data_IF_373509330543
#
_entry.id   IF_373509330543
#
_cell.length_a   1.000
_cell.length_b   1.000
_cell.length_c   1.000
_cell.angle_alpha   90.00
_cell.angle_beta   90.00
_cell.angle_gamma   90.00
#
_symmetry.space_group_name_H-M   'P 1'
#
loop_
_entity.id
_entity.type
_entity.pdbx_description
1 polymer ?
#
# COMPACT_ATOMS: atom_id res chain seq x y z
N UNK A 1 13.74 0.43 -4.46
CA UNK A 1 13.47 -1.34 -4.26
C UNK A 1 12.57 -1.76 -4.82
N UNK A 2 11.03 -1.32 -4.48
CA UNK A 2 9.84 -1.82 -5.21
C UNK A 2 10.15 -1.97 -6.48
N UNK A 3 10.07 -0.93 -7.63
CA UNK A 3 10.59 -1.25 -8.76
C UNK A 3 10.97 -2.23 -9.03
N UNK A 4 12.21 -2.50 -8.55
CA UNK A 4 13.01 -3.82 -9.00
C UNK A 4 12.56 -4.97 -8.80
N UNK A 5 11.97 -5.00 -7.75
CA UNK A 5 10.70 -6.42 -7.70
C UNK A 5 9.81 -6.65 -8.51
N UNK A 6 9.05 -5.79 -9.33
CA UNK A 6 8.11 -5.59 -10.51
C UNK A 6 9.11 -6.05 -11.45
N UNK A 7 10.49 -5.67 -11.92
CA UNK A 7 11.10 -5.74 -13.01
C UNK A 7 11.53 -6.92 -13.14
N UNK A 8 11.81 -7.53 -11.67
CA UNK A 8 12.05 -9.22 -11.40
C UNK A 8 10.88 -10.42 -11.59
N UNK A 9 9.99 -9.52 -11.39
CA UNK A 9 8.47 -10.47 -11.56
C UNK A 9 8.12 -10.85 -12.88
N UNK A 10 8.64 -10.06 -13.68
CA UNK A 10 7.76 -10.28 -15.18
C UNK A 10 9.03 -10.41 -16.01
N UNK A 11 10.21 -10.58 -15.79
CA UNK A 11 12.08 -11.16 -16.33
C UNK A 11 11.83 -12.39 -16.57
N UNK A 12 12.12 -12.71 -17.61
CA UNK A 12 12.24 -14.06 -18.13
C UNK A 12 13.90 -13.81 -17.23
N UNK A 13 14.09 -15.49 -16.69
CA UNK A 13 15.51 -15.98 -16.15
C UNK A 13 16.28 -16.21 -17.61
N UNK A 14 17.17 -15.99 -17.11
CA UNK A 14 18.45 -16.35 -18.10
C UNK A 14 18.31 -17.97 -18.62
N UNK A 15 18.18 -18.55 -18.24
CA UNK A 15 18.39 -20.18 -17.84
C UNK A 15 17.54 -20.55 -19.13
N UNK A 16 16.16 -19.41 -19.50
CA UNK A 16 14.84 -20.85 -19.91
C UNK A 16 13.92 -20.63 -19.12
N UNK A 17 12.46 -20.59 -19.57
CA UNK A 17 11.43 -20.85 -18.56
C UNK A 17 10.26 -19.71 -18.55
N UNK A 18 9.46 -19.80 -18.13
CA UNK A 18 8.25 -18.54 -17.77
C UNK A 18 8.84 -17.66 -16.28
N UNK A 19 8.61 -16.36 -16.37
CA UNK A 19 8.58 -15.14 -15.83
C UNK A 19 7.66 -15.56 -14.13
N UNK A 20 7.89 -15.02 -13.17
CA UNK A 20 6.76 -15.36 -12.04
C UNK A 20 5.52 -14.97 -12.64
N UNK A 21 5.69 -14.03 -13.44
CA UNK A 21 4.15 -13.45 -13.93
C UNK A 21 3.41 -14.57 -14.89
N UNK A 22 3.88 -15.13 -15.88
CA UNK A 22 3.96 -16.07 -16.42
C UNK A 22 3.46 -17.71 -16.03
N UNK A 23 3.88 -17.76 -14.39
CA UNK A 23 3.32 -18.16 -13.70
C UNK A 23 2.49 -18.13 -12.33
N UNK A 24 1.71 -16.70 -13.01
CA UNK A 24 0.61 -16.55 -12.02
C UNK A 24 0.55 -15.51 -10.71
N UNK A 25 1.91 -14.91 -10.78
CA UNK A 25 2.29 -13.87 -9.78
C UNK A 25 1.97 -12.61 -10.55
N UNK A 26 0.81 -12.17 -10.33
CA UNK A 26 0.55 -10.88 -10.68
C UNK A 26 0.04 -10.08 -10.37
N UNK A 27 0.45 -9.96 -8.58
CA UNK A 27 0.31 -9.23 -7.45
C UNK A 27 1.58 -8.80 -7.13
N UNK A 28 1.94 -7.40 -7.13
CA UNK A 28 2.67 -6.64 -6.82
C UNK A 28 2.21 -5.76 -4.89
N UNK A 29 2.84 -6.18 -3.62
CA UNK A 29 2.32 -5.90 -2.93
C UNK A 29 3.43 -5.01 -2.26
N UNK A 30 2.55 -3.46 -1.63
CA UNK A 30 3.32 -2.60 -0.84
C UNK A 30 2.97 -2.93 0.43
N UNK A 31 3.86 -3.19 1.45
CA UNK A 31 3.52 -3.79 2.78
C UNK A 31 3.59 -2.29 3.83
N UNK A 32 3.82 -2.34 5.11
CA UNK A 32 3.79 -1.19 5.76
C UNK A 32 4.89 -0.58 6.20
N UNK A 33 5.20 1.14 6.24
CA UNK A 33 5.87 1.65 6.35
C UNK A 33 5.88 2.79 5.08
N UNK A 34 5.28 2.81 4.56
CA UNK A 34 5.20 3.56 2.85
C UNK A 34 4.48 4.94 3.37
N UNK A 35 3.98 5.58 4.54
CA UNK A 35 2.72 6.12 5.20
C UNK A 35 3.80 6.99 6.24
N UNK A 36 3.54 8.48 6.19
CA UNK A 36 3.83 9.44 7.20
C UNK A 36 3.99 8.80 8.87
N UNK A 37 4.33 8.93 9.66
CA UNK A 37 4.17 8.63 10.68
C UNK A 37 3.04 9.36 11.70
N UNK A 38 2.51 9.13 12.21
CA UNK A 38 1.41 9.62 13.07
C UNK A 38 1.28 10.73 13.37
N UNK A 39 0.45 12.08 13.65
CA UNK A 39 0.71 13.26 13.73
C UNK A 39 1.35 13.25 15.50
N UNK A 40 2.12 14.09 15.81
CA UNK A 40 2.50 14.72 17.16
C UNK A 40 1.37 14.96 18.17
N UNK A 41 0.17 15.00 17.66
CA UNK A 41 -0.89 15.43 18.43
C UNK A 41 -2.75 15.35 17.64
N UNK A 42 -3.41 14.53 18.49
CA UNK A 42 -4.81 14.25 18.01
C UNK A 42 -4.39 13.21 16.24
N UNK A 43 -6.07 13.06 15.86
CA UNK A 43 -6.33 11.91 14.83
C UNK A 43 -5.74 12.91 13.56
N UNK A 44 -5.32 11.84 12.90
CA UNK A 44 -4.86 12.60 11.25
C UNK A 44 -6.45 12.62 10.74
N UNK A 45 -5.97 13.63 9.98
CA UNK A 45 -7.29 14.96 9.14
C UNK A 45 -6.54 14.09 7.52
N UNK A 46 -7.77 13.63 7.10
CA UNK A 46 -8.01 13.68 5.31
C UNK A 46 -7.12 12.18 5.27
N UNK A 47 -6.84 11.65 3.87
CA UNK A 47 -6.29 10.62 3.79
C UNK A 47 -4.68 10.17 3.78
N UNK A 48 -4.77 9.20 3.82
CA UNK A 48 -2.85 8.82 4.20
C UNK A 48 -2.11 9.91 3.24
N UNK A 49 -1.30 10.42 3.96
CA UNK A 49 0.15 10.69 2.98
C UNK A 49 1.13 9.71 2.54
N UNK A 50 1.96 9.54 1.90
CA UNK A 50 3.16 8.57 1.01
C UNK A 50 4.18 9.69 1.85
N UNK A 51 5.06 8.92 2.79
CA UNK A 51 6.17 9.52 3.27
C UNK A 51 7.25 9.83 1.87
N UNK A 52 7.31 11.55 1.62
CA UNK A 52 8.37 11.80 1.08
C UNK A 52 9.39 11.44 0.52
N UNK A 53 10.11 11.12 2.09
CA UNK A 53 11.87 10.50 2.23
C UNK A 53 12.05 9.32 1.60
N UNK A 54 10.60 8.43 1.92
CA UNK A 54 10.33 6.88 1.25
C UNK A 54 9.89 7.05 -0.32
N UNK A 55 9.44 7.51 -0.68
CA UNK A 55 9.42 7.73 -2.00
C UNK A 55 10.45 8.16 -3.21
N UNK A 56 11.00 9.35 -2.50
CA UNK A 56 12.20 9.83 -2.64
C UNK A 56 13.66 9.22 -2.84
N UNK A 57 13.75 8.03 -2.03
CA UNK A 57 15.16 6.64 -1.35
C UNK A 57 14.55 5.60 -2.66
N UNK A 58 13.14 5.74 -3.33
CA UNK A 58 12.95 4.59 -4.26
C UNK A 58 12.58 5.11 -5.33
N UNK A 59 13.22 6.31 -5.83
CA UNK A 59 13.51 7.25 -7.48
C UNK A 59 11.93 7.68 -7.46
N UNK A 60 10.62 7.77 -6.43
CA UNK A 60 9.25 7.91 -6.85
C UNK A 60 9.24 9.47 -6.60
N UNK A 61 7.98 10.29 -7.16
CA UNK A 61 7.88 10.80 -6.87
C UNK A 61 6.13 10.98 -6.06
N UNK A 62 5.44 10.15 -6.24
CA UNK A 62 3.88 10.02 -6.08
C UNK A 62 4.27 8.41 -5.93
N UNK A 63 3.10 8.18 -5.36
CA UNK A 63 2.29 6.61 -4.75
C UNK A 63 1.11 5.97 -6.84
N UNK A 64 1.10 7.22 -6.84
CA UNK A 64 -0.09 6.76 -8.78
C UNK A 64 1.46 7.07 -9.57
N UNK A 65 2.36 7.04 -9.43
CA UNK A 65 3.38 6.93 -10.10
C UNK A 65 4.33 5.26 -9.99
N UNK A 66 4.27 4.70 -8.62
CA UNK A 66 4.60 3.80 -7.68
C UNK A 66 3.26 2.60 -8.77
N UNK A 67 2.02 3.38 -8.92
CA UNK A 67 1.05 1.81 -9.32
C UNK A 67 1.22 1.61 -10.82
N UNK A 68 0.94 3.27 -10.84
CA UNK A 68 1.15 3.04 -13.51
C UNK A 68 2.83 2.21 -13.08
N UNK A 69 3.89 2.29 -12.34
CA UNK A 69 5.08 1.19 -12.80
C UNK A 69 4.43 -0.27 -12.71
N UNK A 70 3.65 -0.59 -12.07
CA UNK A 70 3.46 -1.68 -11.89
C UNK A 70 1.95 -2.18 -12.86
N UNK A 71 1.45 -1.43 -13.36
CA UNK A 71 0.10 -1.78 -14.26
C UNK A 71 0.91 -1.55 -15.43
N UNK A 72 2.43 -0.77 -16.03
CA UNK A 72 2.70 -0.85 -17.43
C UNK A 72 3.56 -2.12 -17.68
N UNK A 73 3.50 -3.33 -16.51
CA UNK A 73 4.05 -4.64 -16.53
C UNK A 73 3.32 -5.72 -16.18
N UNK A 74 2.00 -5.40 -16.29
CA UNK A 74 0.62 -5.80 -16.06
C UNK A 74 0.62 -7.39 -14.63
N UNK A 75 0.90 -5.86 -14.14
CA UNK A 75 0.71 -6.15 -12.41
C UNK A 75 -0.09 -5.41 -11.70
N UNK A 76 -1.25 -6.37 -11.04
CA UNK A 76 -2.26 -5.32 -10.30
C UNK A 76 -1.39 -5.22 -8.92
N UNK A 77 -1.70 -3.69 -8.25
CA UNK A 77 -0.81 -3.18 -7.32
C UNK A 77 -1.72 -3.19 -5.69
N UNK A 78 -1.21 -4.24 -4.64
CA UNK A 78 -1.85 -4.07 -3.42
C UNK A 78 -0.64 -3.23 -2.63
N UNK A 79 -1.94 -2.43 -1.77
CA UNK A 79 -1.30 -1.52 -0.43
C UNK A 79 -1.65 -2.02 0.96
N UNK A 80 -1.18 -1.63 1.89
CA UNK A 80 -0.91 -1.88 2.83
C UNK A 80 -1.81 -0.46 4.09
N UNK A 81 -2.55 -0.91 4.95
CA UNK A 81 -3.41 -0.21 5.96
C UNK A 81 -3.55 -0.89 7.35
N UNK A 82 -3.80 -0.45 8.31
CA UNK A 82 -4.63 -1.01 9.46
C UNK A 82 -5.42 -0.62 9.97
N UNK A 83 -6.68 -1.25 10.46
CA UNK A 83 -7.71 -0.86 10.78
C UNK A 83 -7.85 0.11 12.14
N UNK A 84 -7.02 0.03 12.79
CA UNK A 84 -6.58 0.63 13.79
C UNK A 84 -5.86 2.11 13.83
N UNK A 85 -5.89 2.98 15.01
CA UNK A 85 -5.13 4.49 15.12
C UNK A 85 -3.23 4.60 13.99
N UNK A 86 -2.85 3.25 14.57
CA UNK A 86 -1.45 3.00 14.23
C UNK A 86 -1.20 1.57 13.14
N UNK A 87 -0.24 1.53 12.53
CA UNK A 87 0.22 0.30 11.87
C UNK A 87 1.18 -0.74 13.00
N UNK A 88 1.06 -1.65 12.58
CA UNK A 88 2.36 -2.46 13.64
C UNK A 88 3.79 -2.18 13.54
N UNK A 89 4.32 -0.96 12.49
CA UNK A 89 5.40 0.02 11.81
C UNK A 89 5.23 1.15 13.19
N UNK A 90 4.69 1.44 13.60
CA UNK A 90 3.99 2.93 13.85
C UNK A 90 3.80 4.19 13.16
N UNK A 91 3.17 3.65 11.91
CA UNK A 91 2.64 4.66 11.04
C UNK A 91 1.47 5.07 11.23
N UNK A 92 0.93 5.98 10.42
CA UNK A 92 -0.61 6.12 10.21
C UNK A 92 -1.45 5.43 9.80
N UNK A 93 -2.55 4.97 10.41
CA UNK A 93 -3.42 3.80 10.28
C UNK A 93 -4.74 4.34 9.55
N UNK A 94 -5.93 3.70 9.47
CA UNK A 94 -6.97 4.74 8.15
C UNK A 94 -8.29 4.49 9.76
N UNK A 95 -7.99 4.28 11.06
CA UNK A 95 -9.38 4.74 12.32
C UNK A 95 -9.68 6.04 11.68
N UNK A 96 -11.16 6.08 11.75
CA UNK A 96 -11.66 7.46 11.52
C UNK A 96 -11.91 7.92 10.47
N UNK A 97 -10.75 7.56 8.83
CA UNK A 97 -10.28 8.30 8.09
C UNK A 97 -10.81 7.07 6.80
N UNK A 98 -11.36 6.05 7.01
CA UNK A 98 -11.21 4.84 6.49
C UNK A 98 -11.69 4.81 4.64
N UNK A 99 -12.53 6.11 4.65
CA UNK A 99 -13.59 6.45 3.11
C UNK A 99 -12.79 7.52 2.35
N UNK A 100 -12.02 8.62 3.27
CA UNK A 100 -11.05 8.77 2.51
C UNK A 100 -9.90 8.76 2.22
N UNK A 101 -9.52 7.33 3.04
CA UNK A 101 -8.26 6.38 2.12
C UNK A 101 -9.20 5.40 1.61
N UNK A 102 -9.79 4.86 1.69
CA UNK A 102 -10.39 3.43 0.19
C UNK A 102 -10.36 4.42 -0.44
N UNK A 103 -11.33 5.93 -1.38
CA UNK A 103 -11.41 6.81 -1.50
C UNK A 103 -9.93 7.47 -2.74
N UNK A 104 -8.99 7.30 -1.76
CA UNK A 104 -7.71 7.97 -2.37
C UNK A 104 -6.83 6.58 -2.88
N UNK A 105 -6.82 5.37 -2.42
CA UNK A 105 -6.66 4.02 -3.01
C UNK A 105 -7.00 4.08 -4.31
N UNK A 106 -8.18 3.92 -4.73
CA UNK A 106 -9.21 3.89 -5.75
C UNK A 106 -8.81 4.94 -6.69
N UNK A 107 -8.37 6.11 -6.46
CA UNK A 107 -8.31 6.94 -7.42
C UNK A 107 -6.78 6.73 -7.77
N UNK A 108 -5.33 6.22 -6.94
CA UNK A 108 -4.57 5.60 -7.48
C UNK A 108 -4.14 4.12 -8.44
N UNK A 109 -5.39 3.57 -8.26
CA UNK A 109 -5.66 2.52 -9.06
C UNK A 109 -4.98 1.78 -7.91
N UNK A 110 -5.35 1.40 -7.32
CA UNK A 110 -4.90 -0.31 -5.96
C UNK A 110 -6.01 -0.87 -6.27
N UNK A 111 -5.67 -2.50 -6.61
CA UNK A 111 -6.37 -3.12 -6.73
C UNK A 111 -6.98 -4.03 -5.08
N UNK A 112 -5.69 -3.86 -4.56
CA UNK A 112 -5.75 -4.69 -2.95
C UNK A 112 -5.55 -3.55 -2.07
N UNK A 113 -6.59 -4.15 -0.94
CA UNK A 113 -5.98 -3.40 -0.16
C UNK A 113 -5.86 -4.37 1.31
N UNK A 114 -4.39 -4.71 2.44
CA UNK A 114 -4.50 -5.24 3.11
C UNK A 114 -4.73 -4.52 4.40
N UNK A 115 -5.64 -4.75 5.29
CA UNK A 115 -5.87 -4.32 6.54
C UNK A 115 -6.10 -4.97 7.68
N UNK A 116 -5.47 -4.64 8.41
CA UNK A 116 -4.38 -5.51 9.37
C UNK A 116 -5.07 -4.76 10.57
N UNK A 117 -4.25 -5.75 11.66
CA UNK A 117 -5.04 -5.29 13.24
C UNK A 117 -3.83 -5.28 14.35
N UNK A 118 -3.34 -4.25 14.32
CA UNK A 118 -2.17 -3.70 15.16
C UNK A 118 -2.46 -3.08 16.03
N UNK A 119 -3.75 -2.10 16.44
CA UNK A 119 -4.16 -1.42 17.56
C UNK A 119 -5.63 -1.02 17.04
N UNK A 120 -6.14 -1.18 18.47
CA UNK A 120 -8.47 -0.71 18.26
C UNK A 120 -8.29 0.44 17.72
N UNK A 121 -9.66 0.19 17.13
CA UNK A 121 -10.25 1.84 16.80
C UNK A 121 -11.27 2.24 17.71
N UNK A 122 -12.23 1.35 16.99
CA UNK A 122 -13.74 1.28 18.15
C UNK A 122 -14.04 0.29 18.89
N UNK A 123 -13.07 -0.79 19.29
CA UNK A 123 -13.19 -2.21 19.97
C UNK A 123 -14.21 -3.07 19.63
N UNK A 124 -14.74 -2.78 17.77
CA UNK A 124 -16.03 -3.48 17.84
C UNK A 124 -15.26 -3.87 16.53
N UNK A 125 -14.74 -5.11 16.12
CA UNK A 125 -13.64 -5.91 14.91
C UNK A 125 -14.81 -5.26 14.15
N UNK A 126 -15.75 -6.23 14.07
CA UNK A 126 -16.75 -6.20 13.00
C UNK A 126 -16.95 -4.74 12.20
N UNK A 127 -17.24 -4.09 13.01
CA UNK A 127 -17.54 -2.41 12.54
C UNK A 127 -16.19 -1.77 12.03
N UNK A 128 -15.25 -2.10 12.36
CA UNK A 128 -13.48 -1.43 11.83
C UNK A 128 -13.32 -2.25 10.82
N UNK A 129 -13.70 -3.51 10.40
CA UNK A 129 -13.22 -3.94 8.83
C UNK A 129 -14.22 -3.33 8.01
N UNK A 130 -15.72 -3.25 8.28
CA UNK A 130 -17.18 -2.50 7.48
C UNK A 130 -16.77 -1.50 6.81
N UNK A 131 -15.66 -0.69 7.62
CA UNK A 131 -16.27 1.08 7.18
C UNK A 131 -14.65 1.22 5.87
N UNK A 132 -13.79 0.11 5.97
CA UNK A 132 -12.68 0.10 4.69
C UNK A 132 -13.92 -0.43 3.37
#
# INVERSE_FOLDING_TARGET
>A
MQMRMMDAMVATPSGGGGSLHDAGYVFANLDDGWMLAPPAAGPRRGAQIADPDWLAAGGLSSMPQLVSYAHQRNLSFGLYTARGGITCGGFEASCGQEAADAQQYADWGVSFVKDDDCSPCSGDYDADYTRM
#
